data_IF_983097874646
#
_entry.id   IF_983097874646
#
_cell.length_a   1.000
_cell.length_b   1.000
_cell.length_c   1.000
_cell.angle_alpha   90.00
_cell.angle_beta   90.00
_cell.angle_gamma   90.00
#
_symmetry.space_group_name_H-M   'P 1'
#
loop_
_entity.id
_entity.type
_entity.pdbx_description
1 polymer ?
#
# COMPACT_ATOMS: atom_id res chain seq x y z
N UNK A 1 -14.56 -25.00 -50.77
CA UNK A 1 -14.37 -25.49 -48.87
C UNK A 1 -14.54 -24.34 -48.25
N UNK A 2 -15.44 -24.00 -47.32
CA UNK A 2 -15.63 -22.46 -46.73
C UNK A 2 -15.47 -22.95 -45.11
N UNK A 3 -14.31 -22.41 -44.36
CA UNK A 3 -14.18 -22.72 -43.26
C UNK A 3 -15.12 -21.48 -42.54
N UNK A 4 -16.33 -21.96 -41.88
CA UNK A 4 -16.90 -20.75 -41.23
C UNK A 4 -16.31 -20.80 -39.51
N UNK A 5 -15.45 -20.03 -39.03
CA UNK A 5 -15.47 -19.71 -37.94
C UNK A 5 -15.99 -19.07 -37.09
N UNK A 6 -16.78 -19.75 -36.03
CA UNK A 6 -18.03 -19.09 -35.61
C UNK A 6 -17.40 -17.83 -34.08
N UNK A 7 -17.76 -16.81 -34.31
CA UNK A 7 -18.05 -15.90 -33.39
C UNK A 7 -18.64 -16.53 -32.04
N UNK A 8 -17.70 -16.90 -31.01
CA UNK A 8 -17.94 -17.16 -29.98
C UNK A 8 -17.90 -15.70 -28.76
N UNK A 9 -19.10 -15.00 -28.88
CA UNK A 9 -18.79 -13.77 -27.72
C UNK A 9 -18.25 -14.63 -26.33
N UNK A 10 -17.55 -13.46 -25.75
CA UNK A 10 -16.36 -13.60 -24.58
C UNK A 10 -16.84 -12.91 -23.79
N UNK A 11 -17.79 -13.47 -22.59
CA UNK A 11 -18.35 -12.40 -22.05
C UNK A 11 -17.41 -11.94 -20.92
N UNK A 12 -16.64 -11.05 -20.98
CA UNK A 12 -15.69 -10.36 -20.06
C UNK A 12 -16.49 -10.09 -19.04
N UNK A 13 -16.36 -10.59 -17.46
CA UNK A 13 -16.62 -10.29 -16.17
C UNK A 13 -15.72 -9.61 -15.80
N UNK A 14 -16.08 -7.92 -15.92
CA UNK A 14 -15.68 -6.99 -15.03
C UNK A 14 -15.18 -7.45 -13.64
N UNK A 15 -13.75 -7.63 -13.14
CA UNK A 15 -13.58 -7.77 -12.24
C UNK A 15 -13.39 -6.32 -11.26
N UNK A 16 -14.47 -6.58 -9.80
CA UNK A 16 -14.37 -5.78 -9.13
C UNK A 16 -13.13 -5.19 -7.90
N UNK A 17 -12.77 -4.25 -8.64
CA UNK A 17 -11.65 -4.03 -7.90
C UNK A 17 -11.83 -3.54 -6.54
N UNK A 18 -11.38 -4.71 -5.68
CA UNK A 18 -11.72 -4.22 -4.03
C UNK A 18 -11.01 -3.05 -4.06
N UNK A 19 -11.18 -1.92 -3.37
CA UNK A 19 -10.74 -0.74 -2.77
C UNK A 19 -9.65 -1.27 -1.54
N UNK A 20 -8.26 -1.25 -2.12
CA UNK A 20 -6.89 -1.70 -0.82
C UNK A 20 -7.41 -0.22 -0.13
N UNK A 21 -7.00 -0.81 1.41
CA UNK A 21 -7.02 0.30 2.39
C UNK A 21 -5.57 1.15 2.46
N UNK A 22 -5.83 2.38 2.28
CA UNK A 22 -4.72 3.74 2.57
C UNK A 22 -3.78 2.86 3.86
N UNK A 23 -2.43 3.05 3.25
CA UNK A 23 -1.58 3.24 4.57
C UNK A 23 -1.35 3.83 6.28
N UNK A 24 -1.74 5.34 5.51
CA UNK A 24 -2.04 5.79 6.71
C UNK A 24 -3.42 5.20 7.72
N UNK A 25 -4.39 4.95 7.01
CA UNK A 25 -5.86 4.36 7.39
C UNK A 25 -5.11 3.01 8.24
N UNK A 26 -4.44 2.44 7.76
CA UNK A 26 -4.29 1.16 8.20
C UNK A 26 -3.78 1.03 9.57
N UNK A 27 -2.29 2.28 9.71
CA UNK A 27 -1.57 2.40 10.93
C UNK A 27 -2.21 3.53 11.63
N UNK A 28 -3.35 4.02 11.80
CA UNK A 28 -4.50 4.67 12.49
C UNK A 28 -5.04 3.02 13.15
N UNK A 29 -5.67 2.66 11.93
CA UNK A 29 -6.20 1.11 13.39
C UNK A 29 -5.74 0.43 13.98
N UNK A 30 -3.79 0.20 13.49
CA UNK A 30 -3.13 -0.63 14.21
C UNK A 30 -3.05 0.64 16.09
N UNK A 31 -2.88 1.32 15.46
CA UNK A 31 -2.51 2.39 17.03
C UNK A 31 -3.72 2.20 17.83
N UNK A 32 -4.60 2.15 17.29
CA UNK A 32 -5.80 2.17 18.33
C UNK A 32 -6.39 0.64 18.73
N UNK A 33 -5.72 -0.11 18.19
CA UNK A 33 -6.43 -1.62 18.69
C UNK A 33 -4.70 -2.09 19.70
N UNK A 34 -3.66 -0.76 19.73
CA UNK A 34 -2.88 -1.29 20.61
C UNK A 34 -3.09 -0.56 21.72
N UNK A 35 -4.01 0.66 21.90
CA UNK A 35 -4.79 1.15 22.72
C UNK A 35 -5.83 0.26 23.98
N UNK A 36 -6.89 -0.14 22.88
CA UNK A 36 -8.10 -0.42 23.04
C UNK A 36 -8.12 -1.59 23.10
N UNK A 37 -7.20 -2.81 21.85
CA UNK A 37 -7.34 -4.27 21.36
C UNK A 37 -8.60 -4.20 20.40
N UNK A 38 -7.85 -5.77 19.33
CA UNK A 38 -8.17 -5.83 17.99
C UNK A 38 -9.79 -5.66 18.03
N UNK A 39 -10.49 -6.52 19.24
CA UNK A 39 -11.73 -6.40 19.11
C UNK A 39 -12.55 -5.46 18.96
N UNK A 40 -11.79 -4.38 20.23
CA UNK A 40 -12.38 -3.32 19.84
C UNK A 40 -12.53 -2.33 18.90
N UNK A 41 -11.32 -2.47 18.60
CA UNK A 41 -11.08 -1.62 16.84
C UNK A 41 -12.00 -1.87 15.82
N UNK A 42 -12.23 -3.50 15.71
CA UNK A 42 -12.35 -4.19 14.69
C UNK A 42 -14.20 -3.60 14.67
N UNK A 43 -14.88 -3.42 15.63
CA UNK A 43 -16.20 -2.85 16.43
C UNK A 43 -16.13 -1.04 15.52
N UNK A 44 -15.32 -0.62 16.02
CA UNK A 44 -15.18 0.91 15.77
C UNK A 44 -15.21 1.33 14.21
N UNK A 45 -14.05 0.54 13.17
CA UNK A 45 -13.98 0.51 12.21
C UNK A 45 -14.76 -0.19 10.91
N UNK A 46 -15.44 -1.26 11.75
CA UNK A 46 -15.88 -1.91 10.77
C UNK A 46 -14.77 -2.94 9.87
N UNK A 47 -14.05 -3.44 10.67
CA UNK A 47 -13.18 -4.25 9.85
C UNK A 47 -12.70 -5.37 10.63
N UNK A 48 -12.42 -6.60 9.86
CA UNK A 48 -12.42 -8.05 10.32
C UNK A 48 -11.09 -7.85 11.01
N UNK A 49 -11.14 -8.25 12.10
CA UNK A 49 -10.37 -8.88 13.33
C UNK A 49 -9.16 -9.78 12.81
N UNK A 50 -9.35 -10.28 11.51
CA UNK A 50 -8.36 -11.15 11.09
C UNK A 50 -7.10 -10.15 10.02
N UNK A 51 -7.74 -9.51 9.74
CA UNK A 51 -7.62 -8.18 9.04
C UNK A 51 -6.63 -7.03 9.75
N UNK A 52 -6.84 -6.34 10.88
CA UNK A 52 -5.90 -5.72 11.98
C UNK A 52 -5.60 -6.97 12.35
N UNK A 53 -5.12 -8.09 12.46
CA UNK A 53 -4.09 -8.34 13.09
C UNK A 53 -2.91 -9.37 12.16
N UNK A 54 -3.49 -9.17 11.02
CA UNK A 54 -2.50 -9.38 9.88
C UNK A 54 -1.85 -8.16 9.22
N UNK A 55 -2.25 -6.86 9.68
CA UNK A 55 -1.49 -5.82 9.39
C UNK A 55 -1.01 -5.15 10.87
N UNK A 56 -1.47 -5.94 12.01
CA UNK A 56 -0.22 -5.34 13.30
C UNK A 56 0.94 -6.45 13.30
N UNK A 57 0.87 -7.86 12.46
CA UNK A 57 2.24 -8.27 12.34
C UNK A 57 3.21 -7.66 11.52
N UNK A 58 2.72 -7.22 10.21
CA UNK A 58 2.84 -6.50 8.90
C UNK A 58 3.44 -5.07 9.25
N UNK A 59 3.48 -4.39 10.63
CA UNK A 59 3.08 -3.00 10.62
C UNK A 59 4.65 -2.25 10.06
N UNK A 60 5.46 -3.19 10.05
CA UNK A 60 6.97 -2.61 9.56
C UNK A 60 6.95 -2.10 8.25
N UNK A 61 5.95 -2.83 7.68
CA UNK A 61 5.77 -2.63 5.89
C UNK A 61 4.57 -1.78 5.70
N UNK A 62 3.57 -1.31 6.95
CA UNK A 62 2.74 -0.42 6.64
C UNK A 62 3.28 0.93 6.85
N UNK A 63 4.42 0.99 7.58
CA UNK A 63 4.96 2.20 7.51
C UNK A 63 5.86 2.53 6.71
N UNK A 64 6.65 1.84 6.05
CA UNK A 64 7.57 2.17 5.11
C UNK A 64 6.92 2.44 4.20
N UNK A 65 5.56 2.12 3.86
CA UNK A 65 4.85 2.45 2.30
C UNK A 65 4.07 4.12 2.56
N UNK A 66 3.47 4.47 4.15
CA UNK A 66 3.26 4.99 4.29
C UNK A 66 4.45 6.45 3.65
N UNK A 67 5.58 6.40 4.61
CA UNK A 67 6.96 6.90 4.47
C UNK A 67 7.05 7.84 2.69
N UNK A 68 7.00 6.51 2.00
CA UNK A 68 6.97 7.23 0.52
C UNK A 68 5.66 7.20 -0.14
N UNK A 69 4.62 7.39 0.12
CA UNK A 69 3.25 8.23 -0.43
C UNK A 69 3.32 9.81 0.15
N UNK A 70 3.90 10.03 1.20
CA UNK A 70 4.42 11.50 2.12
C UNK A 70 5.16 12.01 1.02
N UNK A 71 6.23 11.20 0.26
CA UNK A 71 7.45 12.71 -0.16
C UNK A 71 6.67 12.85 -1.92
N UNK A 72 6.11 11.74 -2.28
CA UNK A 72 5.45 11.94 -3.58
C UNK A 72 4.45 13.31 -3.78
N UNK A 73 3.47 12.98 -2.95
CA UNK A 73 2.55 13.97 -2.83
C UNK A 73 3.20 15.56 -2.89
N UNK A 74 4.32 15.36 -2.38
CA UNK A 74 4.96 16.90 -2.69
C UNK A 74 5.29 17.43 -4.07
N UNK A 75 5.91 16.14 -4.63
CA UNK A 75 6.56 16.60 -5.94
C UNK A 75 5.22 17.11 -7.03
N UNK A 76 4.14 16.37 -6.80
CA UNK A 76 3.01 16.89 -8.17
C UNK A 76 2.67 18.16 -7.59
N UNK A 77 2.56 18.89 -6.43
CA UNK A 77 2.26 20.39 -5.81
C UNK A 77 3.44 21.41 -6.34
N UNK A 78 4.72 21.15 -6.23
CA UNK A 78 5.91 21.97 -7.16
C UNK A 78 5.22 21.91 -8.44
N UNK A 79 4.73 21.43 -9.49
CA UNK A 79 4.63 20.93 -11.23
C UNK A 79 3.54 21.94 -11.34
N UNK A 80 2.41 22.65 -10.49
CA UNK A 80 1.26 23.56 -10.58
C UNK A 80 2.08 25.06 -11.02
N UNK A 81 2.81 25.72 -10.51
CA UNK A 81 3.15 27.22 -10.49
C UNK A 81 4.31 26.94 -12.23
N UNK A 82 3.78 26.41 -12.94
CA UNK A 82 4.11 27.01 -14.39
C UNK A 82 3.12 28.11 -14.81
N UNK A 83 4.05 29.52 -14.98
CA UNK A 83 3.32 30.39 -15.42
C UNK A 83 2.53 30.05 -16.65
N UNK A 84 0.84 30.56 -16.72
CA UNK A 84 0.52 30.32 -17.83
C UNK A 84 0.80 31.08 -18.77
N UNK A 85 1.29 30.82 -19.74
CA UNK A 85 2.13 31.04 -20.84
C UNK A 85 0.62 31.50 -22.02
N UNK A 86 0.38 33.01 -21.98
CA UNK A 86 -0.03 33.46 -22.78
C UNK A 86 -0.48 32.57 -24.02
N UNK A 87 -1.84 32.16 -24.08
CA UNK A 87 -2.56 32.16 -25.35
C UNK A 87 -1.16 32.27 -26.51
N UNK A 88 -1.21 32.03 -27.62
CA UNK A 88 -0.56 31.86 -28.70
C UNK A 88 -1.32 30.53 -29.53
N UNK A 89 -2.05 30.93 -30.14
CA UNK A 89 -2.85 30.42 -31.01
C UNK A 89 -1.89 30.09 -32.32
N UNK A 90 -1.27 28.98 -32.57
CA UNK A 90 -0.35 28.87 -33.70
C UNK A 90 -0.98 27.50 -34.18
N UNK A 91 -2.01 27.01 -34.85
CA UNK A 91 -2.59 26.16 -34.84
C UNK A 91 -1.55 25.13 -35.95
N UNK A 92 -1.19 24.11 -35.16
CA UNK A 92 -0.11 23.07 -35.85
C UNK A 92 -0.62 21.68 -35.73
N UNK A 93 -1.62 20.94 -35.79
CA UNK A 93 -1.90 19.87 -35.69
C UNK A 93 -1.02 19.08 -36.60
N UNK A 94 -0.20 18.07 -36.04
CA UNK A 94 0.55 17.05 -36.77
C UNK A 94 0.61 15.67 -35.53
N UNK A 95 -0.01 14.58 -35.98
CA UNK A 95 -0.40 13.72 -35.35
C UNK A 95 1.56 12.81 -34.52
N UNK A 96 1.24 12.29 -33.36
CA UNK A 96 2.64 11.40 -33.76
C UNK A 96 1.92 10.68 -32.34
N UNK A 97 1.47 9.32 -33.06
CA UNK A 97 1.67 8.30 -32.39
C UNK A 97 2.73 7.86 -31.64
N UNK A 98 2.81 7.77 -30.06
CA UNK A 98 3.69 7.23 -29.32
C UNK A 98 2.95 6.13 -28.06
N UNK A 99 2.72 4.58 -28.83
CA UNK A 99 3.23 3.61 -28.32
C UNK A 99 4.10 3.37 -27.13
N UNK A 100 3.94 3.09 -25.80
CA UNK A 100 5.16 2.02 -25.25
C UNK A 100 4.50 1.48 -24.11
N UNK A 101 4.85 0.19 -24.56
CA UNK A 101 4.92 -0.89 -23.42
C UNK A 101 5.25 -1.30 -22.32
N UNK A 102 4.20 -1.16 -21.08
CA UNK A 102 4.17 -2.08 -20.07
C UNK A 102 5.78 -2.83 -19.84
N UNK A 103 6.20 -2.08 -18.45
CA UNK A 103 6.94 -3.29 -17.73
C UNK A 103 6.56 -3.16 -16.52
N UNK A 104 6.05 -4.55 -15.97
CA UNK A 104 5.77 -4.56 -14.45
C UNK A 104 7.40 -4.92 -14.05
N UNK A 105 7.79 -4.99 -13.42
CA UNK A 105 9.04 -4.97 -12.78
C UNK A 105 8.59 -5.67 -11.00
N UNK A 106 8.54 -7.13 -11.19
CA UNK A 106 8.60 -8.24 -9.99
C UNK A 106 9.28 -7.19 -9.11
N UNK A 107 8.77 -7.36 -7.89
CA UNK A 107 8.84 -7.14 -6.15
C UNK A 107 9.53 -8.73 -5.78
N UNK A 108 10.47 -8.55 -5.46
CA UNK A 108 11.51 -9.53 -5.00
C UNK A 108 11.54 -9.64 -3.32
N UNK A 109 10.55 -10.67 -2.52
CA UNK A 109 10.14 -10.71 -1.33
C UNK A 109 11.92 -11.28 -1.12
N UNK A 110 12.55 -10.40 -0.53
CA UNK A 110 13.48 -11.49 0.32
C UNK A 110 13.69 -11.23 1.76
N UNK A 111 13.80 -12.97 2.35
CA UNK A 111 13.56 -13.18 3.24
C UNK A 111 14.31 -13.08 4.47
N UNK A 112 14.97 -11.91 4.53
CA UNK A 112 16.12 -12.45 5.58
C UNK A 112 16.17 -11.17 6.91
N UNK A 113 15.14 -10.97 7.45
CA UNK A 113 15.00 -10.12 8.85
C UNK A 113 14.94 -10.89 9.82
N UNK A 114 14.83 -12.10 9.97
CA UNK A 114 14.65 -13.08 11.44
C UNK A 114 16.48 -13.63 11.48
N UNK A 115 17.15 -12.80 12.44
CA UNK A 115 18.04 -13.02 12.86
C UNK A 115 18.62 -12.68 14.31
N UNK A 116 17.94 -12.80 15.25
CA UNK A 116 19.21 -12.45 16.38
C UNK A 116 19.05 -11.23 17.29
N UNK A 117 18.22 -10.80 17.77
CA UNK A 117 17.58 -10.34 18.67
C UNK A 117 17.54 -10.87 20.10
N UNK A 118 17.88 -11.84 20.25
CA UNK A 118 17.91 -13.15 21.63
C UNK A 118 19.09 -12.71 22.26
N UNK A 119 19.31 -12.12 23.15
CA UNK A 119 20.12 -12.34 24.50
C UNK A 119 20.03 -10.96 24.76
N UNK A 120 19.30 -10.69 26.11
CA UNK A 120 19.43 -9.75 27.37
C UNK A 120 18.28 -9.31 28.25
N UNK A 121 17.55 -10.56 28.43
CA UNK A 121 16.82 -10.49 29.56
C UNK A 121 16.93 -11.78 30.76
N UNK A 122 17.60 -11.71 31.09
CA UNK A 122 17.82 -12.60 32.69
C UNK A 122 18.15 -11.65 34.08
N UNK A 123 16.91 -11.17 34.49
CA UNK A 123 16.78 -11.93 35.49
C UNK A 123 17.44 -11.24 36.92
N UNK A 124 17.57 -10.14 37.46
CA UNK A 124 18.45 -10.43 38.65
C UNK A 124 17.40 -9.45 39.41
N UNK A 125 16.54 -10.32 40.21
CA UNK A 125 15.47 -9.80 41.26
C UNK A 125 15.46 -10.68 42.18
N UNK A 126 16.28 -10.89 43.08
CA UNK A 126 16.61 -11.72 44.83
C UNK A 126 17.04 -10.65 45.56
N UNK A 127 15.69 -10.20 45.90
CA UNK A 127 15.92 -9.02 47.09
C UNK A 127 15.01 -9.76 48.61
N UNK A 128 15.63 -9.65 49.13
CA UNK A 128 15.44 -9.57 50.84
C UNK A 128 14.62 -11.28 51.42
N UNK A 129 15.59 -11.33 51.97
CA UNK A 129 15.51 -12.40 52.98
C UNK A 129 15.71 -11.67 54.48
N UNK A 130 14.75 -11.28 55.52
CA UNK A 130 14.65 -10.62 56.73
C UNK A 130 15.72 -10.78 58.08
N UNK A 131 15.80 -10.18 58.35
CA UNK A 131 17.04 -9.81 59.40
C UNK A 131 15.77 -9.54 60.81
#
# INVERSE_FOLDING_TARGET
MNTVIGNKAVKVRSCVQRTSYKASEKLAVIQEAKKIGVLAASRRFNINQSMISRWKNNEKNTLILNQVTDTLVLEEFRFTQLPKKSLLDDGTEDDLLYSSDKENSEIDNNEDLLKIVEKDSLSANELELED
#
